data_IF_862969202936
#
_entry.id   IF_862969202936
#
_cell.length_a   1.000
_cell.length_b   1.000
_cell.length_c   1.000
_cell.angle_alpha   90.00
_cell.angle_beta   90.00
_cell.angle_gamma   90.00
#
_symmetry.space_group_name_H-M   'P 1'
#
loop_
_entity.id
_entity.type
_entity.pdbx_description
1 polymer ?
#
# COMPACT_ATOMS: atom_id res chain seq x y z
N UNK A 1 20.83 -33.48 24.73
CA UNK A 1 20.20 -33.00 25.12
C UNK A 1 19.60 -31.68 24.35
N UNK A 2 18.82 -31.36 23.28
CA UNK A 2 18.42 -30.48 22.24
C UNK A 2 18.95 -28.96 22.96
N UNK A 3 19.65 -28.20 22.66
CA UNK A 3 19.91 -26.69 22.79
C UNK A 3 18.51 -25.89 23.34
N UNK A 4 18.92 -24.99 23.72
CA UNK A 4 17.82 -23.86 24.44
C UNK A 4 17.43 -23.17 22.48
N UNK A 5 15.87 -23.31 22.85
CA UNK A 5 14.57 -23.46 21.58
C UNK A 5 14.44 -21.86 21.64
N UNK A 6 14.79 -21.49 20.10
CA UNK A 6 14.86 -20.11 20.50
C UNK A 6 12.94 -19.81 19.87
N UNK A 7 12.61 -18.58 20.57
CA UNK A 7 11.16 -18.37 19.99
C UNK A 7 11.18 -18.12 18.55
N UNK A 8 10.00 -18.80 17.96
CA UNK A 8 9.97 -18.35 16.69
C UNK A 8 9.65 -16.60 16.57
N UNK A 9 9.98 -16.27 15.50
CA UNK A 9 10.46 -14.97 14.58
C UNK A 9 9.50 -13.97 13.61
N UNK A 10 9.64 -12.85 13.49
CA UNK A 10 8.59 -12.51 12.16
C UNK A 10 8.34 -11.03 12.58
N UNK A 11 8.91 -10.28 11.67
CA UNK A 11 8.16 -8.79 11.11
C UNK A 11 6.66 -8.86 11.69
N UNK A 12 5.50 -9.20 10.64
CA UNK A 12 4.23 -9.92 11.02
C UNK A 12 4.27 -11.53 11.44
N UNK A 13 2.77 -11.57 11.44
CA UNK A 13 2.31 -13.40 11.77
C UNK A 13 1.98 -13.64 10.24
N UNK A 14 2.32 -15.59 9.86
CA UNK A 14 2.76 -15.64 11.09
C UNK A 14 4.28 -16.09 11.33
N UNK A 15 4.78 -16.04 12.95
CA UNK A 15 5.87 -16.15 13.32
C UNK A 15 6.70 -17.69 13.15
N UNK A 16 7.65 -17.64 12.89
CA UNK A 16 8.72 -19.31 12.69
C UNK A 16 9.87 -18.82 12.87
N UNK A 17 10.22 -20.58 13.36
CA UNK A 17 12.13 -20.30 13.13
C UNK A 17 12.43 -19.98 12.04
N UNK A 18 13.44 -18.93 12.35
CA UNK A 18 13.77 -17.99 11.22
C UNK A 18 13.13 -16.82 10.71
N UNK A 19 12.07 -16.68 11.11
CA UNK A 19 11.07 -15.99 10.89
C UNK A 19 10.72 -15.38 9.21
N UNK A 20 11.26 -16.49 8.62
CA UNK A 20 11.02 -16.75 6.81
C UNK A 20 9.08 -16.91 6.55
N UNK A 21 8.45 -17.35 7.74
CA UNK A 21 7.22 -17.18 7.46
C UNK A 21 6.19 -15.69 7.67
N UNK A 22 6.85 -14.49 8.08
CA UNK A 22 5.81 -13.66 8.19
C UNK A 22 5.41 -13.19 6.60
N UNK A 23 4.19 -12.95 6.59
CA UNK A 23 3.64 -12.79 5.48
C UNK A 23 4.32 -10.94 4.44
N UNK A 24 4.59 -10.37 5.76
CA UNK A 24 5.38 -9.12 5.01
C UNK A 24 6.63 -8.63 5.97
N UNK A 25 8.19 -8.35 5.18
CA UNK A 25 9.29 -8.30 5.52
C UNK A 25 9.02 -6.68 6.04
N UNK A 26 10.64 -6.78 7.43
CA UNK A 26 10.57 -5.77 8.07
C UNK A 26 10.86 -4.32 6.91
N UNK A 27 10.67 -3.53 7.27
CA UNK A 27 10.82 -2.00 6.24
C UNK A 27 12.51 -2.12 6.37
N UNK A 28 12.75 -1.26 5.26
CA UNK A 28 12.32 -0.45 4.36
C UNK A 28 11.91 -1.09 2.80
N UNK A 29 10.87 -0.54 2.48
CA UNK A 29 10.32 -1.19 1.09
C UNK A 29 10.71 -0.46 0.12
N UNK A 30 11.21 -0.81 -0.90
CA UNK A 30 11.69 -0.39 -2.10
C UNK A 30 10.40 -0.49 -3.49
N UNK A 31 10.18 0.12 -4.38
CA UNK A 31 8.85 -0.17 -4.86
C UNK A 31 9.35 0.56 -6.08
N UNK A 32 9.13 0.31 -7.31
CA UNK A 32 9.23 0.64 -8.72
C UNK A 32 7.38 0.09 -9.14
N UNK A 33 6.72 1.19 -10.32
CA UNK A 33 5.70 0.89 -11.03
C UNK A 33 5.58 1.10 -12.28
N UNK A 34 4.59 0.40 -12.97
CA UNK A 34 3.96 1.37 -13.78
C UNK A 34 2.81 2.04 -13.59
N UNK A 35 2.47 2.82 -14.14
CA UNK A 35 1.12 3.33 -13.77
C UNK A 35 0.20 4.41 -14.98
N UNK A 36 -1.11 3.57 -14.98
CA UNK A 36 -1.96 4.78 -16.05
C UNK A 36 -2.75 5.75 -14.79
N UNK A 37 -2.74 6.68 -15.09
CA UNK A 37 -3.14 7.92 -14.17
C UNK A 37 -4.68 8.66 -14.73
N UNK A 38 -5.73 9.14 -14.36
CA UNK A 38 -6.63 10.24 -14.99
C UNK A 38 -6.89 10.60 -14.05
N UNK A 39 -6.93 12.05 -13.94
CA UNK A 39 -7.64 13.24 -12.92
C UNK A 39 -8.92 13.72 -13.68
N UNK A 40 -10.17 13.96 -12.77
CA UNK A 40 -11.25 13.94 -13.17
C UNK A 40 -11.89 14.44 -12.19
N UNK A 41 -13.10 15.51 -12.75
CA UNK A 41 -13.74 16.52 -11.56
C UNK A 41 -14.89 15.92 -11.20
N UNK A 42 -14.93 15.83 -9.76
CA UNK A 42 -16.34 15.26 -9.09
C UNK A 42 -16.52 16.59 -7.86
N UNK A 43 -18.16 16.24 -7.16
CA UNK A 43 -18.84 17.07 -7.10
C UNK A 43 -17.72 16.90 -5.66
N UNK A 44 -16.96 18.31 -5.30
CA UNK A 44 -16.71 18.81 -3.63
C UNK A 44 -16.87 18.43 -2.45
N UNK A 45 -18.52 18.73 -2.24
CA UNK A 45 -19.02 18.08 -1.38
C UNK A 45 -18.66 16.52 -0.83
N UNK A 46 -19.00 15.55 -1.63
CA UNK A 46 -19.41 13.97 -2.16
C UNK A 46 -17.50 14.06 -1.52
N UNK A 47 -16.20 15.06 -2.09
CA UNK A 47 -14.74 14.90 -1.42
C UNK A 47 -14.73 15.22 -0.12
N UNK A 48 -15.37 16.55 0.25
CA UNK A 48 -15.41 16.67 1.76
C UNK A 48 -15.87 15.55 2.97
N UNK A 49 -16.61 14.85 2.36
CA UNK A 49 -17.20 13.65 3.36
C UNK A 49 -15.98 12.42 3.49
N UNK A 50 -15.67 12.45 2.48
CA UNK A 50 -14.12 11.56 2.65
C UNK A 50 -13.00 11.84 3.71
N UNK A 51 -12.84 13.03 3.81
CA UNK A 51 -11.90 13.61 4.64
C UNK A 51 -12.32 13.02 5.82
N UNK A 52 -11.07 12.46 6.86
CA UNK A 52 -11.69 12.19 8.12
C UNK A 52 -10.79 13.55 8.80
N UNK A 53 -11.28 14.00 10.28
CA UNK A 53 -10.53 14.97 10.94
C UNK A 53 -9.17 14.45 11.21
N UNK A 54 -8.40 14.95 11.29
CA UNK A 54 -8.13 16.74 11.00
C UNK A 54 -8.06 17.24 9.87
N UNK A 55 -7.98 16.46 8.72
CA UNK A 55 -7.94 17.03 7.25
C UNK A 55 -8.96 17.48 6.60
N UNK A 56 -8.81 18.65 5.98
CA UNK A 56 -9.36 19.52 5.01
C UNK A 56 -9.68 19.21 3.98
N UNK A 57 -10.60 20.08 3.09
CA UNK A 57 -10.59 19.89 1.46
C UNK A 57 -9.08 20.81 0.93
N UNK A 58 -8.55 20.02 0.11
CA UNK A 58 -7.20 20.62 -0.18
C UNK A 58 -7.52 21.54 -1.43
N UNK A 59 -6.55 22.44 -2.17
CA UNK A 59 -6.64 23.10 -3.09
C UNK A 59 -7.37 22.62 -4.21
N UNK A 60 -8.48 22.72 -4.93
CA UNK A 60 -8.81 22.21 -6.38
C UNK A 60 -9.86 20.51 -5.68
N UNK A 61 -10.57 21.35 -4.58
CA UNK A 61 -11.12 20.40 -3.79
C UNK A 61 -12.32 19.54 -5.02
N UNK A 62 -12.70 19.87 -5.91
CA UNK A 62 -13.28 19.15 -6.85
C UNK A 62 -12.31 17.88 -7.79
N UNK A 63 -10.76 18.10 -7.74
CA UNK A 63 -10.24 17.71 -8.65
C UNK A 63 -9.32 16.24 -8.16
N UNK A 64 -10.08 15.17 -7.92
CA UNK A 64 -9.21 13.52 -8.04
C UNK A 64 -8.64 13.13 -8.54
N UNK A 65 -7.83 12.03 -8.24
CA UNK A 65 -7.49 10.84 -9.28
C UNK A 65 -7.32 9.63 -8.89
N UNK A 66 -7.39 9.13 -10.16
CA UNK A 66 -7.94 7.54 -10.28
C UNK A 66 -7.05 6.93 -10.92
N UNK A 67 -5.97 5.57 -10.27
CA UNK A 67 -4.76 5.00 -10.96
C UNK A 67 -5.20 4.06 -10.73
N UNK A 68 -4.62 2.95 -11.42
CA UNK A 68 -4.38 1.80 -11.56
C UNK A 68 -2.91 1.32 -11.91
N UNK A 69 -1.93 0.88 -10.96
CA UNK A 69 -0.77 0.26 -11.35
C UNK A 69 -0.09 -1.24 -11.30
N UNK A 70 0.41 -1.17 -11.83
CA UNK A 70 1.50 -2.69 -11.93
C UNK A 70 3.07 -2.82 -10.92
N UNK A 71 3.03 -2.94 -9.90
CA UNK A 71 4.08 -2.60 -8.58
C UNK A 71 4.57 -3.84 -8.79
N UNK A 72 6.36 -3.77 -8.55
CA UNK A 72 7.06 -4.50 -8.04
C UNK A 72 7.54 -3.75 -6.46
N UNK A 73 7.57 -4.93 -5.08
CA UNK A 73 8.44 -4.68 -4.22
C UNK A 73 9.11 -5.35 -3.92
N UNK A 74 10.39 -4.93 -3.30
CA UNK A 74 11.38 -5.69 -2.12
C UNK A 74 11.79 -4.82 -0.90
N UNK A 75 12.02 -5.72 -0.04
CA UNK A 75 12.74 -5.25 1.37
C UNK A 75 13.84 -4.87 1.24
N UNK A 76 14.96 -4.44 1.75
CA UNK A 76 16.16 -4.56 2.31
C UNK A 76 17.10 -5.38 2.77
N UNK A 77 15.78 -6.22 3.71
CA UNK A 77 16.62 -7.68 3.90
C UNK A 77 16.55 -8.42 2.80
N UNK A 78 15.78 -8.70 1.70
CA UNK A 78 16.13 -9.37 0.45
C UNK A 78 15.84 -8.73 -0.76
N UNK A 79 16.69 -7.94 -1.56
CA UNK A 79 16.46 -7.62 -2.77
C UNK A 79 16.76 -8.44 -3.57
N UNK A 80 17.12 -9.63 -3.79
CA UNK A 80 17.36 -10.44 -4.97
C UNK A 80 15.83 -10.98 -5.25
N UNK A 81 15.12 -10.91 -4.25
CA UNK A 81 13.57 -11.77 -4.34
C UNK A 81 12.64 -11.54 -5.28
N UNK A 82 13.09 -10.01 -6.08
CA UNK A 82 12.50 -10.28 -7.45
C UNK A 82 13.25 -10.95 -8.62
N UNK A 83 14.00 -11.48 -8.48
CA UNK A 83 15.01 -12.59 -9.13
C UNK A 83 14.31 -13.76 -9.15
N UNK A 84 14.44 -13.83 -7.92
CA UNK A 84 14.17 -15.71 -7.21
C UNK A 84 12.56 -15.83 -7.19
N UNK A 85 11.79 -14.90 -6.73
CA UNK A 85 10.33 -15.48 -7.03
C UNK A 85 9.56 -14.53 -6.97
N UNK A 86 9.61 -13.59 -8.39
CA UNK A 86 8.84 -12.49 -9.28
C UNK A 86 7.27 -12.32 -8.32
N UNK A 87 6.42 -13.52 -8.29
CA UNK A 87 5.19 -13.91 -8.21
C UNK A 87 5.21 -13.20 -6.40
N UNK A 88 6.22 -13.31 -5.21
CA UNK A 88 6.06 -12.49 -4.24
C UNK A 88 6.42 -11.26 -4.59
N UNK A 89 6.75 -10.39 -4.95
CA UNK A 89 7.34 -9.27 -5.10
C UNK A 89 6.40 -8.51 -6.07
N UNK A 90 5.37 -8.61 -6.61
CA UNK A 90 4.90 -8.32 -8.10
C UNK A 90 3.43 -8.05 -7.57
N UNK A 91 2.50 -7.06 -7.52
CA UNK A 91 1.20 -6.63 -7.57
C UNK A 91 0.73 -5.73 -8.06
N UNK A 92 -0.95 -5.81 -8.33
CA UNK A 92 -1.56 -5.02 -8.74
C UNK A 92 -2.44 -3.79 -7.72
N UNK A 93 -2.58 -2.71 -8.23
CA UNK A 93 -2.95 -1.47 -7.18
C UNK A 93 -4.21 -0.89 -7.92
N UNK A 94 -4.81 -0.58 -7.42
CA UNK A 94 -5.96 0.30 -8.15
C UNK A 94 -6.00 1.38 -6.82
N UNK A 95 -6.53 3.19 -7.13
CA UNK A 95 -6.17 3.96 -5.95
C UNK A 95 -6.67 4.97 -6.84
N UNK A 96 -7.80 5.57 -5.39
CA UNK A 96 -8.45 6.72 -5.47
C UNK A 96 -7.79 7.61 -4.51
N UNK A 97 -7.01 9.07 -4.94
CA UNK A 97 -6.25 9.93 -3.94
C UNK A 97 -7.47 11.24 -4.48
N UNK A 98 -8.14 11.84 -2.91
CA UNK A 98 -8.36 13.03 -2.85
C UNK A 98 -7.61 14.11 -2.63
N UNK A 99 -8.01 15.44 -3.05
CA UNK A 99 -6.27 16.63 -2.59
C UNK A 99 -7.26 17.24 -0.76
N UNK A 100 -5.99 17.27 -0.20
CA UNK A 100 -6.57 17.69 1.63
C UNK A 100 -5.24 18.53 2.10
N UNK A 101 -5.60 18.85 3.09
CA UNK A 101 -4.97 19.53 3.92
C UNK A 101 -4.96 19.50 5.23
N UNK A 102 -3.74 19.41 5.80
CA UNK A 102 -3.41 19.12 7.52
C UNK A 102 -2.68 20.78 7.59
N UNK A 103 -3.35 21.42 8.26
CA UNK A 103 -2.36 22.80 9.07
C UNK A 103 -2.00 23.51 7.45
N UNK A 104 -0.89 23.78 7.38
CA UNK A 104 -0.35 24.70 6.21
C UNK A 104 -0.13 24.02 5.35
N UNK A 105 0.25 22.02 5.07
CA UNK A 105 0.29 21.49 4.40
C UNK A 105 -0.45 20.95 3.43
N UNK A 106 -0.30 21.28 2.07
CA UNK A 106 -1.30 20.36 1.20
C UNK A 106 -0.93 18.71 0.67
N UNK A 107 -1.52 18.11 0.56
CA UNK A 107 -1.61 16.73 0.04
C UNK A 107 -2.54 16.03 -0.46
N UNK A 108 -2.32 14.68 -0.57
CA UNK A 108 -3.54 13.48 -0.99
C UNK A 108 -3.49 12.37 0.03
N UNK A 109 -5.06 12.62 0.44
CA UNK A 109 -6.25 11.54 1.30
C UNK A 109 -5.90 10.46 0.44
N UNK A 110 -6.25 9.17 0.59
CA UNK A 110 -6.59 8.21 -0.47
C UNK A 110 -7.44 7.18 0.51
N UNK A 111 -8.92 7.83 0.28
CA UNK A 111 -9.89 7.23 0.86
C UNK A 111 -10.63 5.37 0.66
N UNK A 112 -9.70 5.10 -0.63
CA UNK A 112 -10.05 4.33 -1.12
C UNK A 112 -9.11 3.35 -1.84
N UNK A 113 -8.57 2.32 -1.83
CA UNK A 113 -7.29 1.46 -2.58
C UNK A 113 -7.40 0.18 -2.45
N UNK A 114 -7.34 -0.62 -3.70
CA UNK A 114 -7.42 -2.08 -4.09
C UNK A 114 -6.21 -2.53 -4.44
N UNK A 115 -5.85 -4.06 -3.75
CA UNK A 115 -4.69 -4.70 -4.36
C UNK A 115 -5.16 -6.15 -4.96
N UNK A 116 -4.54 -6.78 -5.72
CA UNK A 116 -4.91 -8.12 -5.94
C UNK A 116 -4.15 -9.06 -4.37
N UNK A 117 -2.92 -8.76 -4.39
CA UNK A 117 -2.20 -9.66 -2.93
C UNK A 117 -2.43 -9.13 -1.49
N UNK A 118 -2.28 -10.65 -0.91
CA UNK A 118 -2.69 -10.28 0.65
C UNK A 118 -1.62 -9.65 1.16
N UNK A 119 -0.60 -10.21 1.01
CA UNK A 119 0.90 -9.29 1.51
C UNK A 119 0.91 -7.64 1.32
N UNK A 120 0.15 -7.38 0.08
CA UNK A 120 0.30 -5.92 -0.13
C UNK A 120 -0.76 -5.44 0.44
N UNK A 121 -1.67 -6.02 0.81
CA UNK A 121 -3.21 -5.85 1.38
C UNK A 121 -2.23 -5.79 3.09
N UNK A 122 -2.00 -6.62 3.77
CA UNK A 122 -1.48 -6.32 5.37
C UNK A 122 -0.68 -4.58 4.97
N UNK A 123 0.50 -5.08 4.47
CA UNK A 123 1.70 -3.73 4.25
C UNK A 123 0.78 -2.30 4.70
N UNK A 124 -0.10 -2.49 3.44
CA UNK A 124 -1.06 -1.29 3.15
C UNK A 124 -1.42 -0.61 4.41
N UNK A 125 -2.05 -1.83 5.51
CA UNK A 125 -2.73 -1.30 6.72
C UNK A 125 -1.48 -1.18 7.43
N UNK A 126 -0.44 -1.31 7.35
CA UNK A 126 0.83 -1.23 8.20
C UNK A 126 0.76 0.28 8.12
N UNK A 127 1.03 0.95 6.80
CA UNK A 127 0.76 2.16 6.53
C UNK A 127 -0.33 3.02 6.46
N UNK A 128 -1.21 2.39 7.11
CA UNK A 128 -2.86 2.85 7.02
C UNK A 128 -2.86 3.45 6.21
N UNK A 129 -3.02 2.71 5.09
CA UNK A 129 -3.73 2.58 3.93
C UNK A 129 -5.13 1.89 3.94
N UNK A 130 -6.01 2.01 3.57
CA UNK A 130 -7.05 1.16 3.69
C UNK A 130 -7.38 0.23 2.46
N UNK A 131 -6.72 -0.48 2.44
CA UNK A 131 -6.92 -1.60 1.37
C UNK A 131 -7.59 -2.87 1.59
N UNK A 132 -8.21 -2.94 0.58
CA UNK A 132 -9.04 -4.31 -0.03
C UNK A 132 -8.81 -5.11 -0.88
N UNK A 133 -8.73 -6.70 -1.43
CA UNK A 133 -8.65 -7.37 -2.23
C UNK A 133 -9.44 -6.81 -3.57
N UNK A 134 -9.38 -7.22 -4.66
CA UNK A 134 -10.25 -6.80 -5.82
C UNK A 134 -8.68 -7.34 -6.79
N UNK A 135 -9.52 -7.43 -8.32
CA UNK A 135 -9.09 -7.89 -9.51
C UNK A 135 -8.91 -6.39 -10.44
N UNK A 136 -7.26 -6.36 -10.45
CA UNK A 136 -6.81 -5.45 -11.25
C UNK A 136 -6.28 -5.64 -12.37
N UNK A 137 -6.47 -4.99 -13.38
CA UNK A 137 -5.79 -5.18 -14.78
C UNK A 137 -5.69 -3.96 -15.38
N UNK A 138 -3.93 -4.15 -15.84
CA UNK A 138 -3.63 -2.80 -16.44
C UNK A 138 -3.32 -3.35 -18.32
N UNK A 139 -3.62 -2.40 -18.93
CA UNK A 139 -2.96 -2.87 -20.71
C UNK A 139 -1.56 -2.64 -21.06
#
# INVERSE_FOLDING_TARGET
MPGPVEPPQGYTLPFSPGGRAALVDHPPWHFASDVIQVVLRVDAGEVARLLPPPLEPGPEPDRITVRVTEVISVSDGDPDLAYRQPEATQYGEAIITVPCRYGQETGVYLPYIWTDHDWSLLRGWLNGWPKKIGQIRMT
#
